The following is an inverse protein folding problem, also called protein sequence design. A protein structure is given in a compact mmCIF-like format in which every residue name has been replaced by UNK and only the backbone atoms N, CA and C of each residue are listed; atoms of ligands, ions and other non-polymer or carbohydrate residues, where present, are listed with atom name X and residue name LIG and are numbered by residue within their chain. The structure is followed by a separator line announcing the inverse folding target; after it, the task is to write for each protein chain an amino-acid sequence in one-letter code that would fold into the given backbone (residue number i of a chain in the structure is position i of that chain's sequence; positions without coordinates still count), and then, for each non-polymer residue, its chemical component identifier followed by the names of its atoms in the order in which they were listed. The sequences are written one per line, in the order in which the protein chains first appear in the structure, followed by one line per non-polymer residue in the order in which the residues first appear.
data_IF_099413786144
#
_entry.id   IF_099413786144
#
_cell.length_a   1.000
_cell.length_b   1.000
_cell.length_c   1.000
_cell.angle_alpha   90.00
_cell.angle_beta   90.00
_cell.angle_gamma   90.00
#
_symmetry.space_group_name_H-M   'P 1'
#
loop_
_entity.id
_entity.type
_entity.pdbx_description
1 polymer ?
#
# COMPACT_ATOMS: atom_id res chain seq x y z
N UNK A 1 37.29 37.04 30.45
CA UNK A 1 36.24 36.66 30.81
C UNK A 1 35.26 36.05 29.44
N UNK A 2 34.69 35.11 29.48
CA UNK A 2 33.65 35.10 28.35
C UNK A 2 32.81 35.64 28.24
N UNK A 3 32.23 36.55 27.00
CA UNK A 3 31.11 37.54 27.01
C UNK A 3 29.87 36.32 27.19
N UNK A 4 30.34 35.09 26.01
CA UNK A 4 28.76 34.37 26.43
C UNK A 4 28.30 34.18 27.50
N UNK A 5 29.20 33.53 28.97
CA UNK A 5 28.79 33.15 29.72
C UNK A 5 28.73 34.18 30.85
N UNK A 6 28.66 35.69 30.29
CA UNK A 6 28.04 36.62 31.21
C UNK A 6 26.71 36.74 30.56
N UNK A 7 26.33 36.87 29.17
CA UNK A 7 25.23 36.73 28.49
C UNK A 7 24.45 35.61 28.87
N UNK A 8 24.56 34.53 29.12
CA UNK A 8 23.97 33.06 29.38
C UNK A 8 23.64 33.44 31.40
N UNK A 9 24.41 33.88 32.22
CA UNK A 9 24.07 34.05 33.29
C UNK A 9 23.17 35.12 33.98
N UNK A 10 23.30 36.49 32.97
CA UNK A 10 22.26 37.54 32.67
C UNK A 10 21.16 37.05 32.42
N UNK A 11 20.86 36.17 31.17
CA UNK A 11 19.67 35.79 30.96
C UNK A 11 18.75 35.05 31.90
N UNK A 12 19.72 33.90 32.43
CA UNK A 12 19.19 32.77 33.40
C UNK A 12 18.98 34.12 34.67
N UNK A 13 19.41 34.81 35.26
CA UNK A 13 18.87 35.64 36.31
C UNK A 13 18.22 36.61 36.12
N UNK A 14 17.37 36.92 34.71
CA UNK A 14 16.42 37.66 34.31
C UNK A 14 14.96 36.50 34.09
N UNK A 15 15.15 35.25 34.06
CA UNK A 15 14.23 34.26 33.72
C UNK A 15 13.66 34.10 35.31
N UNK A 16 14.74 33.89 36.41
CA UNK A 16 14.30 33.40 37.07
C UNK A 16 13.78 34.44 38.57
N UNK A 17 13.93 35.76 37.64
CA UNK A 17 13.24 37.19 38.33
C UNK A 17 11.68 37.34 37.87
N UNK A 18 11.26 36.28 36.60
CA UNK A 18 9.87 36.56 36.15
C UNK A 18 8.94 35.57 36.66
N UNK A 19 7.75 35.79 36.75
CA UNK A 19 6.84 35.42 37.69
C UNK A 19 6.33 34.30 36.70
N UNK A 20 6.18 33.02 37.41
CA UNK A 20 6.25 31.21 37.06
C UNK A 20 4.79 31.60 35.76
N UNK A 21 4.07 32.58 35.71
CA UNK A 21 2.69 32.77 35.01
C UNK A 21 3.36 33.21 33.70
N UNK A 22 4.55 33.91 33.44
CA UNK A 22 4.67 34.41 32.05
C UNK A 22 6.30 33.55 31.74
N UNK A 23 6.61 32.93 32.36
CA UNK A 23 7.73 31.80 31.99
C UNK A 23 6.95 31.30 30.90
N UNK A 24 5.80 30.30 31.73
CA UNK A 24 4.97 29.43 30.98
C UNK A 24 4.12 30.05 29.64
N UNK A 25 3.66 31.26 30.05
CA UNK A 25 3.24 32.15 28.85
C UNK A 25 4.29 32.01 27.21
N UNK A 26 5.72 32.64 27.62
CA UNK A 26 6.81 32.98 26.98
C UNK A 26 7.54 31.35 26.31
N UNK A 27 7.35 30.69 27.02
CA UNK A 27 7.70 29.06 27.17
C UNK A 27 6.40 28.80 25.86
N UNK A 28 5.44 28.57 26.11
CA UNK A 28 4.46 28.01 25.47
C UNK A 28 4.61 29.07 23.46
N UNK A 29 4.62 30.66 23.33
CA UNK A 29 4.85 31.04 22.70
C UNK A 29 6.22 30.78 21.71
N UNK A 30 7.32 30.58 22.40
CA UNK A 30 8.26 29.73 21.58
C UNK A 30 7.88 28.66 20.80
N UNK A 31 7.49 27.57 22.04
CA UNK A 31 7.00 26.55 21.52
C UNK A 31 5.80 26.21 20.60
N UNK A 32 5.09 27.26 20.52
CA UNK A 32 3.97 27.76 19.13
C UNK A 32 4.73 28.03 17.49
N UNK A 33 5.61 28.94 18.02
CA UNK A 33 6.83 29.18 16.74
C UNK A 33 7.62 28.22 16.10
N UNK A 34 8.05 27.22 16.67
CA UNK A 34 8.03 26.55 16.62
C UNK A 34 8.07 25.01 15.76
N UNK A 35 6.24 24.80 15.88
CA UNK A 35 5.68 24.03 15.88
C UNK A 35 5.20 24.96 14.29
N UNK A 36 4.81 26.30 14.32
CA UNK A 36 4.71 26.72 12.97
C UNK A 36 5.30 26.90 12.15
N UNK A 37 6.77 26.78 12.60
CA UNK A 37 7.88 26.96 10.91
C UNK A 37 8.30 25.21 10.66
N UNK A 38 7.99 24.48 11.76
CA UNK A 38 7.83 22.92 11.27
C UNK A 38 6.72 22.56 10.38
N UNK A 39 5.32 23.37 10.36
CA UNK A 39 4.66 22.58 10.32
C UNK A 39 4.46 23.49 8.22
N UNK A 40 5.24 25.00 8.20
CA UNK A 40 5.81 25.44 7.10
C UNK A 40 6.67 24.38 6.71
N UNK A 41 7.48 24.11 7.27
CA UNK A 41 8.67 22.98 6.37
C UNK A 41 7.74 22.02 6.24
N UNK A 42 7.04 21.06 7.01
CA UNK A 42 6.45 20.19 6.27
C UNK A 42 5.16 19.92 5.19
N UNK A 43 4.54 21.36 5.26
CA UNK A 43 3.91 22.04 4.08
C UNK A 43 4.89 22.22 2.87
N UNK A 44 5.85 22.36 3.34
CA UNK A 44 7.12 23.00 1.78
C UNK A 44 7.37 21.64 1.11
N UNK A 45 7.91 20.94 1.99
CA UNK A 45 7.73 19.29 1.78
C UNK A 45 7.18 18.85 1.05
N UNK A 46 5.65 18.69 1.11
CA UNK A 46 4.37 18.20 0.64
C UNK A 46 4.65 19.25 -0.87
N UNK A 47 4.72 20.15 -1.03
CA UNK A 47 4.50 20.75 -2.21
C UNK A 47 5.83 20.70 -2.79
N UNK A 48 6.99 20.19 -2.16
CA UNK A 48 8.49 19.96 -3.06
C UNK A 48 8.25 18.50 -3.24
N UNK A 49 7.34 17.69 -2.82
CA UNK A 49 7.12 16.27 -3.31
C UNK A 49 6.81 16.30 -5.05
N UNK A 50 6.72 17.54 -5.92
CA UNK A 50 5.99 17.37 -7.11
C UNK A 50 7.60 17.88 -7.67
N UNK A 51 8.81 18.44 -7.35
CA UNK A 51 9.59 18.60 -8.12
C UNK A 51 10.94 17.38 -8.21
N UNK A 52 10.55 16.55 -8.91
CA UNK A 52 11.88 16.04 -9.17
C UNK A 52 10.69 15.68 -10.70
N UNK A 53 11.10 16.01 -11.58
CA UNK A 53 12.38 16.51 -12.61
C UNK A 53 11.72 17.44 -13.53
N UNK A 54 12.88 18.23 -14.32
CA UNK A 54 12.64 19.05 -15.57
C UNK A 54 11.48 19.58 -15.92
N UNK A 55 11.27 20.94 -14.99
CA UNK A 55 10.34 21.59 -15.54
C UNK A 55 11.26 22.58 -16.77
N UNK A 56 11.19 21.28 -18.12
CA UNK A 56 10.90 22.32 -19.43
C UNK A 56 10.27 23.27 -19.55
N UNK A 57 10.64 24.93 -19.26
CA UNK A 57 10.00 25.93 -19.13
C UNK A 57 9.64 25.39 -21.04
N UNK A 58 8.62 25.50 -21.41
CA UNK A 58 7.90 25.07 -22.54
C UNK A 58 7.42 26.42 -22.99
N UNK A 59 8.07 27.50 -23.75
CA UNK A 59 7.91 28.79 -24.28
C UNK A 59 6.50 28.20 -25.25
N UNK A 60 5.46 28.66 -25.21
CA UNK A 60 4.05 27.98 -25.43
C UNK A 60 3.90 28.49 -27.04
N UNK A 61 4.82 28.03 -27.79
CA UNK A 61 4.90 28.28 -29.39
C UNK A 61 5.25 27.64 -30.13
N UNK A 62 5.22 26.09 -29.48
CA UNK A 62 5.34 25.07 -30.69
C UNK A 62 5.62 23.91 -29.80
N UNK A 63 4.91 22.89 -28.98
CA UNK A 63 4.42 22.01 -28.47
C UNK A 63 4.20 20.63 -29.84
N UNK A 64 5.28 20.23 -30.54
CA UNK A 64 4.83 19.40 -31.78
C UNK A 64 4.94 17.75 -30.48
N UNK A 65 3.99 17.42 -30.87
CA UNK A 65 3.94 15.73 -30.19
C UNK A 65 5.29 14.80 -31.01
N UNK A 66 5.53 15.05 -32.35
CA UNK A 66 6.78 14.47 -32.63
C UNK A 66 8.00 14.63 -31.94
N UNK A 67 8.77 15.79 -31.53
CA UNK A 67 9.51 16.52 -30.86
C UNK A 67 9.68 15.63 -29.38
N UNK A 68 8.16 15.87 -28.86
CA UNK A 68 7.79 14.72 -27.55
C UNK A 68 8.30 13.37 -27.26
N UNK A 69 7.52 13.27 -28.37
CA UNK A 69 8.08 11.38 -28.78
C UNK A 69 9.21 11.25 -29.22
N UNK A 70 10.13 11.70 -29.98
CA UNK A 70 11.47 11.68 -30.24
C UNK A 70 12.48 11.41 -28.94
N UNK A 71 12.04 12.45 -28.03
CA UNK A 71 12.77 13.28 -27.00
C UNK A 71 12.58 11.78 -26.14
N UNK A 72 11.56 11.27 -25.74
CA UNK A 72 10.97 10.07 -24.65
C UNK A 72 11.56 8.67 -25.47
N UNK A 73 11.92 8.55 -26.94
CA UNK A 73 12.32 7.71 -27.51
C UNK A 73 13.80 7.41 -27.55
N UNK A 74 14.53 8.61 -27.51
CA UNK A 74 15.78 8.75 -27.51
C UNK A 74 16.30 8.99 -25.86
N UNK A 75 15.62 9.11 -24.59
CA UNK A 75 15.53 8.85 -23.27
C UNK A 75 15.71 7.32 -23.40
N UNK A 76 16.28 6.79 -23.09
CA UNK A 76 16.17 5.05 -22.40
C UNK A 76 16.09 5.10 -21.31
N UNK A 77 14.28 5.82 -21.23
CA UNK A 77 14.25 5.80 -19.52
C UNK A 77 14.18 3.99 -19.52
N UNK A 78 14.60 3.49 -19.01
CA UNK A 78 14.75 1.58 -18.59
C UNK A 78 13.43 2.09 -18.00
N UNK A 79 12.47 1.54 -17.98
CA UNK A 79 10.91 1.38 -17.56
C UNK A 79 11.53 0.36 -16.07
N UNK A 80 11.74 0.86 -14.87
CA UNK A 80 11.84 0.40 -13.89
C UNK A 80 10.94 -1.06 -13.84
N UNK A 81 11.34 -2.61 -14.73
CA UNK A 81 10.40 -3.32 -14.06
C UNK A 81 10.38 -3.89 -12.65
N UNK A 82 11.50 -3.59 -11.71
CA UNK A 82 12.30 -3.35 -10.05
C UNK A 82 11.02 -2.61 -9.28
N UNK A 83 10.46 -3.30 -8.71
CA UNK A 83 9.81 -2.45 -7.31
C UNK A 83 10.93 -1.84 -6.26
N UNK A 84 10.95 -0.93 -5.62
CA UNK A 84 11.61 -0.41 -4.47
C UNK A 84 11.77 -0.75 -3.39
N UNK A 85 12.43 -1.14 -2.36
CA UNK A 85 12.34 -1.68 -1.41
C UNK A 85 10.77 -1.85 -0.45
N UNK A 86 11.25 -0.10 -0.78
CA UNK A 86 9.50 0.39 0.06
C UNK A 86 8.10 0.10 -0.89
N UNK A 87 8.36 -0.27 -2.07
CA UNK A 87 6.76 -0.64 -3.08
C UNK A 87 7.04 -1.90 -2.38
N UNK A 88 7.60 -2.68 -2.47
CA UNK A 88 7.80 -4.19 -2.08
C UNK A 88 6.77 -4.41 -0.72
N UNK A 89 7.34 -3.67 -0.09
CA UNK A 89 6.82 -3.79 1.72
C UNK A 89 5.38 -3.47 1.66
N UNK A 90 5.26 -2.27 0.62
CA UNK A 90 3.65 -2.20 0.64
C UNK A 90 3.13 -3.16 -0.04
N UNK A 91 3.55 -3.81 -1.42
CA UNK A 91 2.90 -4.87 -1.54
C UNK A 91 2.75 -6.06 -1.04
N UNK A 92 3.23 -6.19 -0.54
CA UNK A 92 3.46 -7.43 1.25
C UNK A 92 2.30 -7.34 1.84
N UNK A 93 2.15 -6.05 2.16
CA UNK A 93 1.47 -5.63 3.36
C UNK A 93 -0.10 -5.63 2.74
N UNK A 94 -0.50 -5.38 1.77
CA UNK A 94 -1.31 -4.71 1.08
C UNK A 94 -2.13 -6.17 0.80
N UNK A 95 -1.33 -7.11 0.78
CA UNK A 95 -1.86 -8.77 0.37
C UNK A 95 -1.87 -9.31 1.64
N UNK A 96 -3.57 -9.06 2.15
CA UNK A 96 -3.57 -9.95 2.82
C UNK A 96 -3.96 -11.69 2.59
N UNK A 97 -2.92 -12.20 3.39
CA UNK A 97 -2.48 -13.25 3.14
C UNK A 97 -4.38 -14.28 3.41
N UNK A 98 -4.25 -15.25 2.63
CA UNK A 98 -5.73 -16.29 2.72
C UNK A 98 -5.84 -16.81 4.45
N UNK A 99 -4.72 -17.08 4.86
CA UNK A 99 -4.69 -17.51 6.16
C UNK A 99 -5.07 -16.56 7.34
N UNK A 100 -4.58 -15.17 7.06
CA UNK A 100 -5.11 -14.15 7.91
C UNK A 100 -6.61 -13.80 7.83
N UNK A 101 -7.23 -13.85 6.48
CA UNK A 101 -8.21 -13.71 6.14
C UNK A 101 -9.29 -14.83 6.94
N UNK A 102 -8.81 -15.72 6.75
CA UNK A 102 -9.34 -17.07 7.47
C UNK A 102 -9.65 -17.09 9.07
N UNK A 103 -8.33 -16.48 9.59
CA UNK A 103 -7.92 -16.67 10.69
C UNK A 103 -8.82 -15.31 11.72
N UNK A 104 -9.14 -14.40 11.15
CA UNK A 104 -9.59 -12.88 11.58
C UNK A 104 -11.11 -12.14 11.72
N UNK A 105 -11.45 -13.64 10.70
CA UNK A 105 -12.94 -13.45 10.71
C UNK A 105 -13.75 -14.68 11.37
N UNK A 106 -14.31 -14.46 12.22
CA UNK A 106 -15.40 -14.70 12.80
C UNK A 106 -16.67 -15.44 12.17
N UNK A 107 -16.56 -16.88 11.90
CA UNK A 107 -18.05 -17.14 10.72
C UNK A 107 -18.95 -17.23 11.33
N UNK A 108 -20.00 -16.55 11.17
CA UNK A 108 -21.58 -16.99 11.59
C UNK A 108 -21.66 -18.02 11.49
N UNK A 109 -22.09 -19.18 12.65
CA UNK A 109 -22.77 -20.26 12.39
C UNK A 109 -23.94 -20.25 13.09
N UNK A 110 -24.90 -21.05 12.53
CA UNK A 110 -26.58 -21.41 12.90
C UNK A 110 -26.29 -22.27 14.24
N UNK A 111 -27.08 -21.45 15.45
CA UNK A 111 -27.37 -22.43 16.33
C UNK A 111 -28.56 -23.18 16.60
N UNK A 112 -28.36 -24.68 16.98
CA UNK A 112 -29.22 -25.84 16.83
C UNK A 112 -29.55 -26.45 18.13
N UNK A 113 -31.13 -26.56 18.28
CA UNK A 113 -31.37 -27.17 19.63
C UNK A 113 -30.87 -28.80 19.96
N UNK A 114 -31.19 -29.14 20.72
CA UNK A 114 -31.07 -30.80 20.71
C UNK A 114 -31.83 -31.86 19.87
N UNK A 115 -31.06 -32.87 19.49
CA UNK A 115 -30.87 -33.88 18.13
C UNK A 115 -32.46 -34.80 18.60
N UNK A 116 -33.72 -34.40 17.85
CA UNK A 116 -34.57 -35.08 18.14
C UNK A 116 -35.45 -36.54 16.98
N UNK A 117 -35.24 -37.57 17.28
CA UNK A 117 -35.43 -38.66 16.62
C UNK A 117 -36.71 -38.72 16.30
N UNK A 118 -37.53 -38.25 15.18
CA UNK A 118 -38.74 -38.29 14.21
C UNK A 118 -38.36 -39.33 13.18
N UNK A 119 -39.39 -40.21 12.95
CA UNK A 119 -39.37 -41.55 11.89
C UNK A 119 -37.95 -41.91 11.37
N UNK A 120 -37.37 -42.05 12.07
CA UNK A 120 -36.39 -42.82 11.94
C UNK A 120 -35.11 -41.50 11.30
N UNK A 121 -35.13 -40.31 11.66
CA UNK A 121 -34.35 -38.91 11.00
C UNK A 121 -33.89 -38.36 11.98
N UNK A 122 -32.63 -38.44 12.68
CA UNK A 122 -32.20 -37.49 13.40
C UNK A 122 -32.04 -36.47 13.09
N UNK A 123 -33.11 -34.92 13.49
CA UNK A 123 -33.17 -34.01 12.73
C UNK A 123 -32.82 -32.85 14.02
N UNK A 124 -32.54 -32.11 13.62
CA UNK A 124 -31.79 -30.77 14.37
C UNK A 124 -32.50 -29.68 14.43
N UNK A 125 -33.36 -29.00 15.47
CA UNK A 125 -34.14 -28.11 14.62
C UNK A 125 -32.96 -26.76 15.22
N UNK A 126 -33.43 -25.53 14.12
CA UNK A 126 -32.91 -23.97 14.90
C UNK A 126 -33.24 -23.45 15.73
N UNK A 127 -32.32 -22.72 16.34
CA UNK A 127 -32.78 -21.64 17.94
C UNK A 127 -33.15 -20.39 17.26
N UNK A 128 -34.16 -20.33 17.27
CA UNK A 128 -35.24 -19.17 16.50
C UNK A 128 -34.70 -17.98 17.70
N UNK A 129 -34.52 -17.71 19.05
CA UNK A 129 -34.37 -16.93 19.60
C UNK A 129 -32.59 -16.87 20.41
N UNK A 130 -31.95 -17.51 19.06
CA UNK A 130 -30.43 -17.55 19.42
C UNK A 130 -29.92 -17.64 17.59
N UNK A 131 -29.94 -17.38 17.01
CA UNK A 131 -29.30 -17.88 15.90
C UNK A 131 -28.49 -17.83 15.56
N UNK A 132 -27.32 -16.97 16.05
CA UNK A 132 -25.90 -16.57 14.93
C UNK A 132 -25.20 -17.14 16.72
N UNK A 133 -24.29 -17.71 16.51
CA UNK A 133 -22.92 -18.52 17.34
C UNK A 133 -21.95 -18.32 16.63
N UNK A 134 -20.74 -17.44 17.35
CA UNK A 134 -19.42 -17.11 16.66
C UNK A 134 -18.35 -18.45 17.03
N UNK A 135 -18.34 -19.12 16.02
CA UNK A 135 -17.26 -19.88 15.99
C UNK A 135 -15.96 -19.69 15.88
N UNK A 136 -14.93 -20.20 16.60
CA UNK A 136 -13.69 -19.59 16.49
C UNK A 136 -13.19 -20.18 15.34
N UNK A 137 -12.45 -19.40 14.36
CA UNK A 137 -11.83 -20.21 13.23
C UNK A 137 -11.15 -21.38 12.68
N UNK A 138 -12.45 -22.81 12.00
CA UNK A 138 -11.33 -23.54 12.33
C UNK A 138 -10.60 -23.61 11.27
N UNK A 139 -9.48 -23.96 11.59
CA UNK A 139 -8.31 -23.93 10.33
C UNK A 139 -8.79 -25.23 9.46
N UNK A 140 -8.78 -24.39 8.33
CA UNK A 140 -9.32 -24.93 6.77
C UNK A 140 -8.11 -26.33 6.46
N UNK A 141 -7.94 -27.37 6.90
CA UNK A 141 -6.77 -27.72 6.47
C UNK A 141 -6.97 -28.61 5.26
N UNK A 142 -5.85 -27.50 4.80
CA UNK A 142 -6.06 -27.79 3.35
C UNK A 142 -4.78 -29.10 2.72
N UNK A 143 -4.97 -29.42 1.56
CA UNK A 143 -4.01 -30.37 0.97
C UNK A 143 -2.47 -29.67 1.11
N UNK A 144 -1.51 -30.25 1.33
CA UNK A 144 0.10 -30.18 0.82
C UNK A 144 0.45 -29.03 0.13
N UNK A 145 0.67 -27.99 1.20
CA UNK A 145 1.65 -26.41 0.39
C UNK A 145 1.83 -26.59 -0.26
N UNK A 146 1.51 -25.38 -1.19
CA UNK A 146 1.92 -24.87 -2.49
C UNK A 146 3.22 -24.37 -2.25
N UNK A 147 4.40 -24.96 -2.67
CA UNK A 147 5.65 -24.54 -2.51
C UNK A 147 6.21 -23.62 -3.52
N UNK A 148 6.22 -22.47 -3.01
CA UNK A 148 6.29 -21.14 -4.06
C UNK A 148 7.99 -20.89 -4.59
N UNK A 149 8.56 -21.71 -4.11
CA UNK A 149 9.77 -22.00 -4.59
C UNK A 149 9.93 -22.69 -6.02
N UNK A 150 9.11 -23.62 -6.69
CA UNK A 150 8.96 -23.32 -8.16
C UNK A 150 9.65 -22.40 -8.76
N UNK A 151 11.19 -21.82 -9.09
CA UNK A 151 11.20 -21.65 -10.23
C UNK A 151 10.32 -21.09 -10.70
N UNK A 152 10.08 -19.53 -10.99
CA UNK A 152 9.57 -18.87 -12.18
C UNK A 152 10.12 -18.82 -13.91
N UNK A 153 10.21 -20.24 -13.78
CA UNK A 153 10.27 -20.61 -15.48
C UNK A 153 9.23 -19.99 -15.68
N UNK A 154 9.18 -18.95 -16.57
CA UNK A 154 8.57 -18.39 -17.59
C UNK A 154 8.37 -19.43 -18.48
N UNK A 155 7.73 -20.01 -18.66
CA UNK A 155 7.46 -20.57 -20.13
C UNK A 155 7.21 -19.70 -20.83
N UNK A 156 8.21 -19.30 -21.80
CA UNK A 156 8.11 -19.16 -22.52
C UNK A 156 6.70 -19.48 -23.58
N UNK A 157 5.85 -19.36 -23.76
CA UNK A 157 4.57 -19.59 -24.62
C UNK A 157 5.29 -19.82 -25.67
N UNK A 158 5.81 -21.19 -25.89
CA UNK A 158 6.60 -21.87 -26.91
C UNK A 158 6.52 -21.36 -28.30
N UNK A 159 7.43 -20.94 -29.19
CA UNK A 159 7.25 -20.83 -30.12
C UNK A 159 6.48 -21.72 -30.74
N UNK A 160 6.81 -22.91 -31.01
CA UNK A 160 6.01 -24.20 -31.45
C UNK A 160 4.56 -23.54 -30.98
N UNK A 161 3.84 -23.22 -30.14
CA UNK A 161 2.50 -23.10 -29.85
C UNK A 161 1.62 -21.88 -30.74
N UNK A 162 2.73 -20.80 -30.88
CA UNK A 162 2.60 -19.83 -31.58
C UNK A 162 2.35 -19.94 -32.57
N UNK A 163 3.66 -20.96 -33.56
CA UNK A 163 3.51 -21.72 -34.79
C UNK A 163 2.41 -22.06 -35.08
N UNK A 164 2.04 -23.38 -34.02
CA UNK A 164 0.90 -24.15 -34.64
C UNK A 164 -0.80 -23.49 -34.36
N UNK A 165 -1.07 -21.80 -33.31
CA UNK A 165 -1.86 -21.19 -33.57
C UNK A 165 -1.84 -20.47 -34.93
N UNK A 166 -0.88 -19.91 -35.50
CA UNK A 166 -0.63 -18.87 -36.87
C UNK A 166 -0.72 -20.40 -38.11
N UNK A 167 -0.84 -21.30 -38.20
CA UNK A 167 -0.67 -22.15 -38.83
C UNK A 167 -2.57 -22.54 -39.26
N UNK A 168 -3.23 -22.67 -37.83
CA UNK A 168 -4.26 -23.27 -37.53
C UNK A 168 -4.94 -21.73 -38.25
N UNK A 169 -4.65 -20.77 -37.92
CA UNK A 169 -5.76 -19.43 -38.24
C UNK A 169 -5.46 -19.26 -39.74
N UNK A 170 -4.32 -19.77 -40.46
CA UNK A 170 -4.02 -19.68 -42.05
C UNK A 170 -4.49 -21.06 -42.51
N UNK A 171 -5.29 -21.79 -41.97
CA UNK A 171 -5.81 -22.69 -42.59
C UNK A 171 -7.38 -22.59 -42.37
N UNK A 172 -7.85 -21.52 -41.51
CA UNK A 172 -9.12 -21.58 -40.94
C UNK A 172 -9.80 -20.44 -42.28
N UNK A 173 -8.59 -19.48 -42.74
CA UNK A 173 -8.92 -18.31 -43.27
C UNK A 173 -8.84 -18.75 -45.09
N UNK A 174 -8.17 -19.84 -45.17
CA UNK A 174 -8.68 -20.71 -46.94
C UNK A 174 -9.28 -21.44 -46.60
N UNK A 175 -10.29 -21.97 -45.60
CA UNK A 175 -11.38 -22.51 -46.21
C UNK A 175 -12.48 -21.35 -45.90
N UNK A 176 -12.57 -19.87 -45.86
CA UNK A 176 -12.86 -18.64 -45.85
C UNK A 176 -12.97 -17.92 -47.00
N UNK A 177 -11.86 -18.57 -48.28
CA UNK A 177 -11.54 -17.87 -49.30
C UNK A 177 -12.12 -19.27 -49.75
N UNK A 178 -12.69 -20.24 -49.87
CA UNK A 178 -13.21 -21.20 -50.96
C UNK A 178 -14.55 -21.11 -50.89
#
# INVERSE_FOLDING_TARGET
MNIVMVIARNLLEYFNSLNTYDIIFIGANILLMMLLVTFIYVLKFKDKKEEVTNTIVVDNSDISLEALTSKLQESTAVIRTDLTKFENEEETKAIISYDELINTQSIPVLKYKNEEEINGLLVRAIDVNNLIETMDPKPISHPAVYNANKEKKYAAISKVKEEELLLSLKKLNSMLEK
#
